data_IF_781585023887
#
_entry.id   IF_781585023887
#
_cell.length_a   1.000
_cell.length_b   1.000
_cell.length_c   1.000
_cell.angle_alpha   90.00
_cell.angle_beta   90.00
_cell.angle_gamma   90.00
#
_symmetry.space_group_name_H-M   'P 1'
#
loop_
_entity.id
_entity.type
_entity.pdbx_description
1 polymer ?
#
# COMPACT_ATOMS: atom_id res chain seq x y z
N UNK A 1 8.47 23.03 -6.61
CA UNK A 1 9.08 21.50 -7.30
C UNK A 1 9.39 20.60 -5.99
N UNK A 2 8.43 19.44 -5.52
CA UNK A 2 8.89 19.27 -4.46
C UNK A 2 9.32 17.91 -4.65
N UNK A 3 10.65 17.62 -4.06
CA UNK A 3 11.63 17.12 -4.10
C UNK A 3 11.34 15.59 -3.63
N UNK A 4 11.98 14.70 -4.83
CA UNK A 4 11.81 13.43 -5.21
C UNK A 4 12.29 12.56 -3.44
N UNK A 5 13.32 13.27 -2.51
CA UNK A 5 14.04 13.17 -1.82
C UNK A 5 13.36 12.96 -0.11
N UNK A 6 11.93 13.77 -0.06
CA UNK A 6 11.10 14.14 0.60
C UNK A 6 10.44 12.85 1.19
N UNK A 7 10.60 12.65 2.68
CA UNK A 7 9.66 11.62 3.10
C UNK A 7 8.48 11.45 3.01
N UNK A 8 7.68 10.21 2.41
CA UNK A 8 6.28 10.62 2.46
C UNK A 8 5.16 9.45 3.15
N UNK A 9 3.84 9.40 3.38
CA UNK A 9 3.45 8.93 3.80
C UNK A 9 1.99 9.04 3.60
N UNK A 10 1.34 7.69 3.12
CA UNK A 10 -0.11 7.75 3.06
C UNK A 10 -0.54 6.50 3.34
N UNK A 11 -1.98 6.99 3.78
CA UNK A 11 -3.25 6.09 4.49
C UNK A 11 -3.93 5.30 3.55
N UNK A 12 -4.23 4.48 3.37
CA UNK A 12 -5.81 3.74 2.62
C UNK A 12 -5.68 2.44 2.50
N UNK A 13 -6.94 2.08 2.45
CA UNK A 13 -7.02 0.74 2.07
C UNK A 13 -6.64 0.13 0.63
N UNK A 14 -6.14 -0.99 1.11
CA UNK A 14 -5.27 -1.91 -0.28
C UNK A 14 -5.93 -3.11 -0.44
N UNK A 15 -5.90 -3.44 -1.57
CA UNK A 15 -6.58 -5.06 -2.17
C UNK A 15 -5.34 -5.71 -3.42
N UNK A 16 -5.78 -6.94 -3.71
CA UNK A 16 -5.61 -7.49 -4.71
C UNK A 16 -6.23 -7.41 -5.85
N UNK A 17 -5.55 -7.31 -7.52
CA UNK A 17 -6.38 -7.20 -8.43
C UNK A 17 -7.88 -8.07 -8.42
N UNK A 18 -8.86 -7.31 -8.29
CA UNK A 18 -10.37 -8.11 -8.50
C UNK A 18 -10.65 -8.55 -7.05
N UNK A 19 -9.76 -8.19 -5.73
CA UNK A 19 -10.71 -8.46 -4.69
C UNK A 19 -10.77 -7.47 -3.53
N UNK A 20 -11.58 -6.49 -4.18
CA UNK A 20 -12.00 -5.06 -3.38
C UNK A 20 -12.62 -5.65 -1.92
N UNK A 21 -13.32 -6.41 -2.06
CA UNK A 21 -14.13 -7.00 -0.62
C UNK A 21 -12.96 -7.66 0.21
N UNK A 22 -12.26 -7.93 -0.21
CA UNK A 22 -11.01 -8.52 0.85
C UNK A 22 -9.99 -7.44 0.99
N UNK A 23 -10.28 -6.02 0.94
CA UNK A 23 -9.61 -5.13 1.39
C UNK A 23 -9.28 -4.48 2.79
N UNK A 24 -7.78 -4.14 3.22
CA UNK A 24 -7.34 -4.00 4.32
C UNK A 24 -6.58 -2.73 4.55
N UNK A 25 -6.52 -2.19 6.08
CA UNK A 25 -6.27 -1.21 6.01
C UNK A 25 -4.55 -0.91 6.09
N UNK A 26 -3.88 -0.09 5.33
CA UNK A 26 -2.46 0.21 5.40
C UNK A 26 -2.11 1.44 5.31
N UNK A 27 -0.67 1.25 5.99
CA UNK A 27 0.11 2.88 5.54
C UNK A 27 1.06 2.70 4.77
N UNK A 28 1.53 3.35 3.76
CA UNK A 28 2.84 3.53 2.86
C UNK A 28 3.25 4.13 2.95
N UNK A 29 4.33 4.44 3.42
CA UNK A 29 6.08 4.98 3.48
C UNK A 29 6.93 5.22 2.90
N UNK A 30 7.50 6.13 2.49
CA UNK A 30 8.56 6.21 1.23
C UNK A 30 9.56 7.09 1.86
N UNK A 31 10.90 6.47 1.17
CA UNK A 31 11.76 7.40 2.07
C UNK A 31 13.04 7.01 1.31
N UNK A 32 13.77 7.95 0.89
CA UNK A 32 15.11 7.47 -0.47
C UNK A 32 15.98 6.16 0.22
N UNK A 33 16.34 6.03 1.54
CA UNK A 33 17.18 5.37 1.13
C UNK A 33 16.59 3.28 1.36
N UNK A 34 15.07 3.43 1.90
CA UNK A 34 14.46 2.02 2.12
C UNK A 34 13.21 2.02 0.78
N UNK A 35 13.36 3.01 0.29
CA UNK A 35 11.91 3.33 -1.39
C UNK A 35 11.01 3.07 -0.38
N UNK A 36 9.60 2.31 -1.00
CA UNK A 36 8.02 2.70 -0.69
C UNK A 36 7.36 1.02 0.31
N UNK A 37 7.52 1.14 1.38
CA UNK A 37 7.07 -0.16 2.54
C UNK A 37 5.92 0.12 2.83
N UNK A 38 4.79 -0.96 2.70
CA UNK A 38 3.77 -1.12 2.97
C UNK A 38 3.54 -1.58 4.32
N UNK A 39 3.38 -1.11 5.50
CA UNK A 39 2.75 -1.72 6.78
C UNK A 39 1.00 -1.84 6.98
N UNK A 40 0.99 -2.73 7.17
CA UNK A 40 -0.45 -3.43 7.54
C UNK A 40 -0.92 -3.88 8.55
N UNK A 41 -2.36 -4.11 9.20
CA UNK A 41 -2.20 -5.40 10.23
C UNK A 41 -3.39 -5.91 9.85
N UNK A 42 -3.67 -7.53 9.53
CA UNK A 42 -4.85 -8.04 9.55
C UNK A 42 -5.21 -8.90 10.43
N UNK A 43 -6.27 -8.89 10.93
CA UNK A 43 -7.27 -9.95 12.04
C UNK A 43 -7.35 -11.16 11.44
N UNK A 44 -6.57 -12.19 12.05
CA UNK A 44 -6.52 -13.18 11.60
C UNK A 44 -5.60 -14.27 10.66
N UNK A 45 -5.73 -15.61 10.29
CA UNK A 45 -4.63 -16.51 9.77
C UNK A 45 -4.34 -16.38 7.96
N UNK A 46 -5.54 -14.96 6.95
CA UNK A 46 -5.56 -14.93 5.66
C UNK A 46 -4.36 -13.76 5.41
N UNK A 47 -3.27 -13.94 5.72
CA UNK A 47 -2.48 -12.93 4.68
C UNK A 47 -2.62 -13.23 3.12
N UNK A 48 -2.93 -11.78 2.73
CA UNK A 48 -2.79 -12.16 1.06
C UNK A 48 -1.80 -12.50 0.54
N UNK A 49 -1.94 -13.49 -0.58
CA UNK A 49 -1.00 -14.00 -1.00
C UNK A 49 0.26 -12.89 -1.50
N UNK A 50 1.33 -13.31 -1.88
CA UNK A 50 2.47 -12.68 -2.26
C UNK A 50 1.99 -11.72 -3.62
N UNK A 51 1.92 -10.82 -3.96
CA UNK A 51 1.71 -9.93 -5.19
C UNK A 51 2.68 -9.15 -5.77
N UNK A 52 2.83 -8.87 -6.90
CA UNK A 52 3.98 -7.57 -7.55
C UNK A 52 2.83 -6.35 -7.60
N UNK A 53 1.50 -6.28 -7.44
CA UNK A 53 0.60 -5.35 -7.49
C UNK A 53 -0.79 -5.00 -6.91
N UNK A 54 -0.55 -4.22 -6.05
CA UNK A 54 -1.78 -3.66 -5.06
C UNK A 54 -2.53 -2.60 -5.43
N UNK A 55 -3.98 -2.58 -5.61
CA UNK A 55 -4.35 -1.35 -5.62
C UNK A 55 -5.38 -0.56 -4.53
N UNK A 56 -5.18 0.56 -4.43
CA UNK A 56 -5.40 1.39 -3.18
C UNK A 56 -6.28 2.36 -3.19
N UNK A 57 -7.21 3.17 -1.96
CA UNK A 57 -7.55 3.62 -2.08
C UNK A 57 -7.20 4.76 -0.86
N UNK A 58 -6.37 5.72 -1.24
CA UNK A 58 -6.28 6.55 -0.06
C UNK A 58 -7.03 7.28 1.27
N UNK A 59 -6.80 7.58 1.79
CA UNK A 59 -7.69 8.40 3.11
C UNK A 59 -8.42 9.74 2.70
N UNK A 60 -7.88 9.86 1.38
CA UNK A 60 -8.29 11.56 0.36
C UNK A 60 -8.98 11.26 -0.46
N UNK A 61 -9.17 10.08 -0.77
CA UNK A 61 -10.07 9.60 -1.54
C UNK A 61 -9.71 8.93 -2.89
N UNK A 62 -8.23 9.20 -3.46
CA UNK A 62 -7.33 9.40 -4.10
C UNK A 62 -7.12 7.33 -4.58
N UNK A 63 -7.37 7.36 -5.90
CA UNK A 63 -6.84 6.10 -6.31
C UNK A 63 -5.59 5.96 -6.76
N UNK A 64 -4.52 5.15 -6.09
CA UNK A 64 -3.37 4.49 -6.21
C UNK A 64 -3.01 3.14 -6.39
N UNK A 65 -1.75 2.51 -7.12
CA UNK A 65 -1.60 1.27 -7.09
C UNK A 65 0.36 1.12 -6.59
N UNK A 66 0.08 0.31 -5.98
CA UNK A 66 1.85 -0.09 -5.38
C UNK A 66 2.20 -0.93 -5.98
N UNK A 67 3.45 -0.96 -6.98
CA UNK A 67 4.12 -2.06 -7.75
C UNK A 67 5.51 -2.33 -6.71
N UNK A 68 5.50 -3.26 -6.61
CA UNK A 68 6.65 -4.12 -6.13
C UNK A 68 6.12 -5.65 -4.72
N UNK A 69 7.36 -6.30 -4.85
CA UNK A 69 7.09 -7.91 -4.36
C UNK A 69 6.80 -7.55 -2.86
N UNK A 70 5.07 -7.66 -3.07
CA UNK A 70 4.25 -7.32 -1.54
C UNK A 70 4.01 -9.06 -1.10
N UNK A 71 4.43 -8.83 0.03
CA UNK A 71 3.93 -10.16 0.99
C UNK A 71 3.54 -10.12 1.94
#
# INVERSE_FOLDING_TARGET
MESLLVENEWIGQFFLPDQFENRFLGRVSFSPEDGVKLSFCILGNDLPPSSDILHGVLTTGEKCTLVGPFS
#
